data_IF_633912782234
#
_entry.id   IF_633912782234
#
_cell.length_a   1.000
_cell.length_b   1.000
_cell.length_c   1.000
_cell.angle_alpha   90.00
_cell.angle_beta   90.00
_cell.angle_gamma   90.00
#
_symmetry.space_group_name_H-M   'P 1'
#
loop_
_entity.id
_entity.type
_entity.pdbx_description
1 polymer ?
#
# COMPACT_ATOMS: atom_id res chain seq x y z
N UNK A 1 -2.89 -24.23 6.55
CA UNK A 1 -3.28 -22.56 6.13
C UNK A 1 -4.37 -22.11 7.72
N UNK A 2 -3.71 -21.46 8.78
CA UNK A 2 -4.78 -21.05 9.41
C UNK A 2 -5.73 -19.59 8.68
N UNK A 3 -6.76 -19.03 9.23
CA UNK A 3 -7.36 -18.14 8.91
C UNK A 3 -6.38 -17.01 8.56
N UNK A 4 -5.58 -16.21 9.87
CA UNK A 4 -4.24 -15.76 9.88
C UNK A 4 -3.70 -15.92 8.49
N UNK A 5 -2.80 -17.12 8.18
CA UNK A 5 -1.99 -17.25 7.25
C UNK A 5 -2.81 -16.30 5.90
N UNK A 6 -3.83 -17.14 5.74
CA UNK A 6 -4.79 -16.85 4.22
C UNK A 6 -4.77 -15.29 4.24
N UNK A 7 -4.86 -14.38 5.42
CA UNK A 7 -5.54 -13.77 5.32
C UNK A 7 -3.98 -12.69 5.04
N UNK A 8 -2.85 -13.08 5.67
CA UNK A 8 -1.92 -12.42 5.48
C UNK A 8 -1.26 -12.55 3.95
N UNK A 9 -1.33 -13.86 3.95
CA UNK A 9 -0.98 -14.12 1.99
C UNK A 9 -1.98 -13.24 0.84
N UNK A 10 -3.23 -13.01 1.44
CA UNK A 10 -3.92 -11.92 0.80
C UNK A 10 -3.49 -10.73 0.89
N UNK A 11 -3.37 -10.00 2.00
CA UNK A 11 -2.82 -8.78 1.50
C UNK A 11 -1.30 -8.62 1.17
N UNK A 12 -0.58 -9.56 1.60
CA UNK A 12 0.63 -9.35 0.74
C UNK A 12 0.50 -9.50 -0.61
N UNK A 13 -0.09 -10.35 -1.20
CA UNK A 13 -0.20 -10.18 -2.19
C UNK A 13 -0.50 -8.54 -3.32
N UNK A 14 -1.99 -8.60 -2.54
CA UNK A 14 -2.45 -6.98 -2.69
C UNK A 14 -1.27 -6.04 -3.11
N UNK A 15 -0.43 -5.86 -1.44
CA UNK A 15 0.34 -4.88 -1.50
C UNK A 15 1.67 -5.04 -2.22
N UNK A 16 1.89 -6.30 -2.58
CA UNK A 16 2.91 -6.21 -4.23
C UNK A 16 2.06 -5.87 -5.91
N UNK A 17 0.92 -5.86 -5.67
CA UNK A 17 0.56 -5.45 -6.78
C UNK A 17 0.36 -3.41 -6.46
N UNK A 18 0.25 -3.20 -4.96
CA UNK A 18 0.01 -1.95 -5.08
C UNK A 18 1.39 -1.07 -4.97
N UNK A 19 2.89 -2.12 -4.53
CA UNK A 19 4.14 -1.32 -4.65
C UNK A 19 4.18 -1.56 -6.47
N UNK A 20 3.79 -2.71 -6.95
CA UNK A 20 4.30 -1.85 -8.68
C UNK A 20 3.46 -1.10 -9.10
N UNK A 21 2.14 -0.58 -9.04
CA UNK A 21 1.73 0.52 -9.37
C UNK A 21 2.24 1.77 -8.97
N UNK A 22 2.91 1.69 -7.41
CA UNK A 22 3.60 3.06 -7.42
C UNK A 22 4.89 2.90 -8.04
N UNK A 23 5.64 2.06 -8.01
CA UNK A 23 6.75 2.10 -8.94
C UNK A 23 6.34 2.45 -10.28
N UNK A 24 5.55 2.21 -10.65
CA UNK A 24 5.10 2.71 -12.77
C UNK A 24 4.71 4.04 -12.13
N UNK A 25 4.36 4.73 -11.26
CA UNK A 25 3.76 6.32 -11.29
C UNK A 25 5.05 6.64 -11.23
N UNK A 26 6.16 6.33 -10.49
CA UNK A 26 7.43 7.15 -9.98
C UNK A 26 8.19 7.57 -11.61
N UNK A 27 8.18 5.91 -12.27
CA UNK A 27 8.75 5.76 -13.56
C UNK A 27 7.54 7.13 -14.51
N UNK A 28 6.56 6.79 -14.27
CA UNK A 28 5.52 7.96 -15.54
C UNK A 28 6.15 9.21 -14.63
N UNK A 29 6.13 9.58 -13.62
CA UNK A 29 6.20 11.05 -13.18
C UNK A 29 7.56 11.65 -13.89
N UNK A 30 8.87 10.88 -13.90
CA UNK A 30 10.10 11.21 -14.53
C UNK A 30 9.86 11.61 -15.91
N UNK A 31 9.15 11.60 -16.92
CA UNK A 31 8.58 12.00 -17.93
C UNK A 31 7.80 12.86 -18.13
N UNK A 32 7.01 13.82 -17.35
CA UNK A 32 6.34 14.67 -17.10
C UNK A 32 7.20 15.93 -16.97
N UNK A 33 6.74 17.06 -17.44
CA UNK A 33 7.34 18.67 -17.20
C UNK A 33 7.63 18.74 -15.76
N UNK A 34 8.72 19.51 -15.11
CA UNK A 34 9.05 20.17 -13.76
C UNK A 34 8.54 20.11 -12.81
N UNK A 35 7.23 20.82 -13.25
CA UNK A 35 6.11 21.20 -12.06
C UNK A 35 5.34 20.09 -11.94
N UNK A 36 4.53 19.43 -12.84
CA UNK A 36 4.33 17.93 -12.85
C UNK A 36 5.10 16.84 -11.92
N UNK A 37 6.07 16.82 -12.09
CA UNK A 37 7.07 16.08 -11.63
C UNK A 37 7.01 15.97 -9.87
N UNK A 38 7.26 17.19 -9.19
CA UNK A 38 7.71 17.89 -8.47
C UNK A 38 5.97 17.27 -7.30
N UNK A 39 4.73 17.75 -8.11
CA UNK A 39 3.42 16.83 -7.35
C UNK A 39 3.23 15.75 -7.43
N UNK A 40 4.25 15.21 -8.31
CA UNK A 40 3.56 13.71 -8.78
C UNK A 40 4.80 12.87 -7.47
N UNK A 41 6.12 13.28 -7.34
CA UNK A 41 7.07 12.75 -6.59
C UNK A 41 6.35 13.03 -5.20
N UNK A 42 5.56 13.87 -4.96
CA UNK A 42 5.05 13.70 -2.86
C UNK A 42 4.03 12.93 -3.14
N UNK A 43 3.08 13.19 -4.17
CA UNK A 43 2.22 11.70 -4.18
C UNK A 43 2.52 10.61 -3.67
N UNK A 44 3.75 9.66 -4.78
CA UNK A 44 4.30 8.44 -4.95
C UNK A 44 5.45 8.57 -3.81
N UNK A 45 5.63 9.27 -3.28
CA UNK A 45 6.60 9.53 -1.80
C UNK A 45 5.54 8.68 -0.99
N UNK A 46 4.62 9.81 -0.62
CA UNK A 46 3.06 9.45 0.30
C UNK A 46 2.43 7.93 0.20
N UNK A 47 2.55 7.13 -0.89
CA UNK A 47 1.82 6.06 -1.34
C UNK A 47 3.08 5.09 -0.66
N UNK A 48 4.24 5.37 -1.14
CA UNK A 48 5.22 4.25 -0.28
C UNK A 48 5.39 4.79 1.06
N UNK A 49 4.82 5.46 1.75
CA UNK A 49 5.07 5.79 3.31
C UNK A 49 3.94 4.84 4.02
N UNK A 50 1.97 4.70 2.59
CA UNK A 50 1.83 4.43 3.26
C UNK A 50 1.32 2.49 3.28
N UNK A 51 2.63 2.26 2.47
CA UNK A 51 3.27 1.27 1.80
C UNK A 51 3.37 0.41 3.07
N UNK A 52 4.66 1.26 3.10
CA UNK A 52 5.69 0.78 4.70
C UNK A 52 4.93 0.54 5.94
N UNK A 53 4.13 1.38 6.17
CA UNK A 53 3.08 1.42 7.15
C UNK A 53 2.20 0.19 7.51
N UNK A 54 1.98 0.06 6.21
CA UNK A 54 0.86 -1.13 6.11
C UNK A 54 1.73 -2.42 6.33
N UNK A 55 2.35 -2.51 5.67
CA UNK A 55 3.64 -3.78 6.09
C UNK A 55 4.40 -3.83 7.26
N UNK A 56 4.42 -2.74 7.58
CA UNK A 56 5.16 -2.73 8.98
C UNK A 56 3.70 -3.53 10.10
N UNK A 57 2.44 -3.20 10.05
CA UNK A 57 1.61 -3.34 10.65
C UNK A 57 1.18 -5.12 10.38
N UNK A 58 1.22 -5.04 8.80
CA UNK A 58 1.07 -6.93 9.02
C UNK A 58 2.52 -7.89 9.31
N UNK A 59 3.20 -7.35 9.32
CA UNK A 59 4.26 -7.78 10.25
C UNK A 59 4.04 -7.83 11.63
N UNK A 60 3.46 -6.92 12.42
CA UNK A 60 3.20 -6.87 13.61
C UNK A 60 2.01 -8.19 13.80
N UNK A 61 0.59 -8.24 13.23
CA UNK A 61 0.49 -9.25 12.65
C UNK A 61 0.49 -10.53 13.26
N UNK A 62 1.82 -10.95 11.87
CA UNK A 62 2.63 -12.25 11.99
C UNK A 62 2.83 -12.28 13.05
N UNK A 63 3.10 -11.61 14.08
CA UNK A 63 4.27 -11.37 15.36
C UNK A 63 3.20 -11.94 16.23
N UNK A 64 1.79 -11.30 16.46
CA UNK A 64 0.71 -11.70 17.19
C UNK A 64 0.63 -13.37 17.30
N UNK A 65 -0.21 -13.62 18.34
CA UNK A 65 -0.63 -15.03 18.64
C UNK A 65 -2.34 -15.05 17.66
N UNK A 66 -2.87 -16.25 17.82
CA UNK A 66 -3.70 -16.92 16.59
C UNK A 66 -5.09 -16.15 17.75
N UNK A 67 -5.10 -16.04 18.82
CA UNK A 67 -6.02 -15.49 20.15
C UNK A 67 -6.18 -14.16 19.89
N UNK A 68 -4.92 -12.92 19.27
CA UNK A 68 -5.02 -11.38 19.16
C UNK A 68 -4.80 -11.08 18.06
N UNK A 69 -4.52 -12.18 16.82
CA UNK A 69 -4.54 -11.61 15.39
C UNK A 69 -5.60 -10.72 15.02
N UNK A 70 -7.01 -11.02 15.29
CA UNK A 70 -7.99 -10.51 14.62
C UNK A 70 -8.34 -9.11 15.39
N UNK A 71 -8.13 -8.45 16.68
CA UNK A 71 -7.39 -6.83 17.09
C UNK A 71 -6.53 -6.36 15.73
N UNK A 72 -5.50 -7.04 15.55
CA UNK A 72 -4.36 -6.53 14.48
C UNK A 72 -5.06 -6.34 13.14
N UNK A 73 -5.98 -7.70 12.82
CA UNK A 73 -6.17 -7.36 11.72
C UNK A 73 -7.28 -6.18 10.87
N UNK A 74 -8.10 -5.49 11.73
CA UNK A 74 -8.74 -4.40 11.74
C UNK A 74 -7.95 -3.27 11.43
N UNK A 75 -6.56 -3.01 12.21
CA UNK A 75 -5.58 -2.20 12.01
C UNK A 75 -4.59 -2.45 10.84
N UNK A 76 -4.26 -3.44 10.08
CA UNK A 76 -3.87 -3.75 8.98
C UNK A 76 -4.68 -3.74 7.73
N UNK A 77 -5.85 -3.98 8.02
CA UNK A 77 -7.87 -3.49 7.29
C UNK A 77 -7.40 -2.26 7.09
N UNK A 78 -7.52 -1.54 7.72
CA UNK A 78 -7.32 -0.12 8.06
C UNK A 78 -6.40 0.35 7.26
N UNK A 79 -5.26 0.21 7.62
CA UNK A 79 -4.05 0.92 6.60
C UNK A 79 -4.01 0.64 4.81
N UNK A 80 -4.51 -0.99 4.66
CA UNK A 80 -4.29 -1.23 3.56
C UNK A 80 -5.76 -0.66 3.11
N UNK A 81 -6.59 -0.32 3.01
CA UNK A 81 -7.69 0.16 2.88
C UNK A 81 -7.54 1.43 2.16
N UNK A 82 -6.93 2.54 3.41
CA UNK A 82 -6.36 3.99 2.80
C UNK A 82 -5.43 3.84 1.82
N UNK A 83 -4.43 3.15 2.06
CA UNK A 83 -3.52 2.58 0.60
C UNK A 83 -3.69 2.49 -0.84
N UNK A 84 -4.73 1.63 -1.10
CA UNK A 84 -5.62 0.90 -1.70
C UNK A 84 -6.37 1.95 -2.70
N UNK A 85 -7.28 3.22 -1.38
CA UNK A 85 -7.70 4.30 -2.33
C UNK A 85 -6.81 5.19 -2.39
N UNK A 86 -5.31 5.50 -1.79
CA UNK A 86 -4.55 6.68 -2.63
C UNK A 86 -4.38 6.00 -3.67
N UNK A 87 -4.07 4.67 -3.77
CA UNK A 87 -2.98 4.12 -4.85
C UNK A 87 -3.96 4.41 -6.57
N UNK A 88 -5.76 3.98 -5.81
CA UNK A 88 -7.21 4.42 -6.85
C UNK A 88 -6.56 5.86 -7.23
N UNK A 89 -6.49 6.43 -6.41
CA UNK A 89 -6.45 7.87 -6.95
C UNK A 89 -5.85 8.37 -7.63
N UNK A 90 -4.26 7.97 -7.27
CA UNK A 90 -3.01 8.52 -8.05
C UNK A 90 -3.36 7.65 -9.57
N UNK A 91 -3.81 6.48 -9.65
CA UNK A 91 -4.29 5.80 -10.93
C UNK A 91 -4.93 6.98 -11.51
N UNK A 92 -5.64 7.14 -11.18
CA UNK A 92 -7.47 8.25 -12.26
C UNK A 92 -6.13 9.73 -12.39
N UNK A 93 -5.38 10.33 -11.08
CA UNK A 93 -4.49 11.11 -11.79
C UNK A 93 -3.44 10.90 -12.57
N UNK A 94 -3.01 9.81 -12.93
CA UNK A 94 -1.83 9.05 -14.04
C UNK A 94 -2.62 9.03 -15.29
N UNK A 95 -3.84 8.64 -15.00
CA UNK A 95 -4.65 7.86 -16.16
C UNK A 95 -5.07 9.15 -17.29
N UNK A 96 -4.86 10.72 -16.75
CA UNK A 96 -5.61 12.17 -17.11
C UNK A 96 -4.29 12.93 -17.90
#
# INVERSE_FOLDING_TARGET
MSKKEAYKQKIEAELELAQAKVAEYKAKSKIYAADVHIKYVEHVDELERMYDATKAKLKELDEAGEEKWEHFKDDVESAWNALSIAVKDAAEKFKK
#
